data_IF_934983681736
#
_entry.id   IF_934983681736
#
_cell.length_a   1.000
_cell.length_b   1.000
_cell.length_c   1.000
_cell.angle_alpha   90.00
_cell.angle_beta   90.00
_cell.angle_gamma   90.00
#
_symmetry.space_group_name_H-M   'P 1'
#
loop_
_entity.id
_entity.type
_entity.pdbx_description
1 polymer ?
#
# COMPACT_ATOMS: atom_id res chain seq x y z
N UNK A 1 -21.25 -0.31 -11.81
CA UNK A 1 -20.37 -0.26 -11.19
C UNK A 1 -18.87 0.27 -11.54
N UNK A 2 -18.02 -1.18 -12.42
CA UNK A 2 -17.07 -0.84 -13.14
C UNK A 2 -16.58 0.37 -13.71
N UNK A 3 -18.01 0.11 -14.49
CA UNK A 3 -17.43 1.89 -15.39
C UNK A 3 -17.13 3.14 -14.63
N UNK A 4 -17.92 3.42 -13.59
CA UNK A 4 -17.91 4.59 -13.33
C UNK A 4 -16.29 4.48 -12.36
N UNK A 5 -15.87 3.40 -11.69
CA UNK A 5 -14.15 3.32 -11.18
C UNK A 5 -13.55 3.85 -12.66
N UNK A 6 -13.63 3.39 -13.56
CA UNK A 6 -12.53 3.32 -14.97
C UNK A 6 -12.78 5.09 -15.14
N UNK A 7 -14.18 5.69 -15.17
CA UNK A 7 -14.30 7.37 -15.67
C UNK A 7 -13.75 7.94 -14.41
N UNK A 8 -13.53 7.36 -13.59
CA UNK A 8 -13.02 8.57 -12.01
C UNK A 8 -13.99 9.28 -11.99
N UNK A 9 -15.22 8.69 -11.55
CA UNK A 9 -16.09 9.80 -11.31
C UNK A 9 -16.74 9.91 -9.75
N UNK A 10 -15.66 10.89 -9.80
CA UNK A 10 -15.80 11.38 -7.46
C UNK A 10 -17.51 11.50 -6.99
N UNK A 11 -18.15 11.69 -7.70
CA UNK A 11 -19.83 11.55 -7.59
C UNK A 11 -20.71 10.83 -7.83
N UNK A 12 -20.00 9.88 -8.33
CA UNK A 12 -20.21 8.29 -7.38
C UNK A 12 -20.08 7.49 -6.13
N UNK A 13 -19.08 7.93 -5.58
CA UNK A 13 -18.43 8.00 -4.27
C UNK A 13 -19.47 7.31 -3.14
N UNK A 14 -20.57 8.22 -2.80
CA UNK A 14 -21.35 8.67 -2.09
C UNK A 14 -22.21 7.01 -2.21
N UNK A 15 -22.68 6.70 -3.24
CA UNK A 15 -23.43 5.56 -3.97
C UNK A 15 -22.61 4.30 -3.66
N UNK A 16 -21.35 4.46 -4.16
CA UNK A 16 -20.46 3.10 -4.18
C UNK A 16 -20.00 2.59 -2.61
N UNK A 17 -20.31 3.84 -1.91
CA UNK A 17 -20.30 3.60 -0.23
C UNK A 17 -21.02 2.76 0.33
N UNK A 18 -22.48 3.20 -0.03
CA UNK A 18 -23.34 1.93 0.15
C UNK A 18 -23.67 0.57 -0.05
N UNK A 19 -23.00 0.81 -1.46
CA UNK A 19 -22.70 -0.74 -2.16
C UNK A 19 -21.63 -2.08 -1.22
N UNK A 20 -20.78 -1.14 -0.32
CA UNK A 20 -19.96 -2.12 0.15
C UNK A 20 -20.46 -2.93 0.99
N UNK A 21 -21.53 -3.02 1.36
CA UNK A 21 -22.29 -3.89 2.52
C UNK A 21 -23.33 -4.89 1.61
N UNK A 22 -23.48 -4.66 0.30
CA UNK A 22 -24.11 -5.77 -0.27
C UNK A 22 -24.50 -6.77 -0.42
N UNK A 23 -25.41 -7.73 -0.30
CA UNK A 23 -25.41 -8.93 0.16
C UNK A 23 -24.57 -10.08 -0.84
N UNK A 24 -24.52 -9.45 -2.01
CA UNK A 24 -23.93 -9.80 -3.05
C UNK A 24 -22.12 -9.26 -3.19
N UNK A 25 -21.59 -10.72 -2.37
CA UNK A 25 -20.19 -9.99 -2.53
C UNK A 25 -19.14 -9.95 -4.00
N UNK A 26 -19.81 -10.16 -4.82
CA UNK A 26 -19.35 -9.60 -6.40
C UNK A 26 -19.76 -7.97 -6.55
N UNK A 27 -20.96 -7.88 -6.24
CA UNK A 27 -21.18 -5.98 -5.77
C UNK A 27 -20.61 -5.59 -5.37
N UNK A 28 -20.22 -5.86 -3.91
CA UNK A 28 -19.55 -4.81 -2.86
C UNK A 28 -18.29 -5.01 -3.29
N UNK A 29 -17.55 -6.17 -3.94
CA UNK A 29 -16.19 -6.29 -3.87
C UNK A 29 -15.66 -5.16 -5.72
N UNK A 30 -16.73 -5.14 -6.45
CA UNK A 30 -17.10 -4.84 -7.47
C UNK A 30 -17.05 -3.09 -6.84
N UNK A 31 -17.72 -2.81 -6.11
CA UNK A 31 -17.70 -1.34 -5.70
C UNK A 31 -16.71 -0.62 -4.73
N UNK A 32 -15.71 -1.50 -3.73
CA UNK A 32 -14.66 -1.68 -3.54
C UNK A 32 -13.86 -1.31 -4.62
N UNK A 33 -13.26 -2.54 -5.51
CA UNK A 33 -12.99 -1.89 -6.49
C UNK A 33 -12.98 -0.70 -7.49
N UNK A 34 -14.06 0.26 -7.58
CA UNK A 34 -14.43 1.33 -7.95
C UNK A 34 -14.20 2.25 -7.63
N UNK A 35 -14.13 2.51 -5.92
CA UNK A 35 -13.37 3.60 -5.36
C UNK A 35 -11.79 3.39 -5.01
N UNK A 36 -11.14 2.71 -4.90
CA UNK A 36 -10.13 2.20 -5.10
C UNK A 36 -9.60 2.98 -6.98
N UNK A 37 -10.22 3.10 -7.81
CA UNK A 37 -10.16 3.32 -9.14
C UNK A 37 -10.38 5.19 -8.71
N UNK A 38 -11.28 5.55 -8.41
CA UNK A 38 -11.72 6.96 -8.58
C UNK A 38 -10.92 7.17 -7.07
N UNK A 39 -9.94 6.77 -6.26
CA UNK A 39 -8.88 7.07 -5.52
C UNK A 39 -9.04 8.82 -5.06
N UNK A 40 -10.12 9.15 -4.47
CA UNK A 40 -10.05 10.37 -3.42
C UNK A 40 -9.67 9.88 -2.44
N UNK A 41 -9.81 11.45 -1.59
CA UNK A 41 -9.41 11.05 -0.16
C UNK A 41 -10.44 10.60 0.55
N UNK A 42 -11.66 10.64 0.42
CA UNK A 42 -13.14 10.31 0.85
C UNK A 42 -13.25 8.77 0.87
N UNK A 43 -12.77 8.31 -1.11
CA UNK A 43 -13.05 6.76 -1.01
C UNK A 43 -11.76 6.15 -0.09
N UNK A 44 -10.68 6.52 0.05
CA UNK A 44 -9.55 5.81 1.29
C UNK A 44 -10.07 5.92 2.25
N UNK A 45 -10.62 7.17 2.77
CA UNK A 45 -11.18 6.98 4.23
C UNK A 45 -12.48 5.89 4.23
N UNK A 46 -12.80 6.07 3.52
CA UNK A 46 -14.38 4.92 3.35
C UNK A 46 -13.49 3.29 2.57
N UNK A 47 -12.58 3.26 2.88
CA UNK A 47 -11.99 1.97 1.98
C UNK A 47 -12.09 1.63 3.51
N UNK A 48 -11.03 2.50 4.15
CA UNK A 48 -10.03 2.45 5.64
C UNK A 48 -10.96 2.10 6.54
N UNK A 49 -12.51 2.64 6.81
CA UNK A 49 -13.43 2.29 7.85
C UNK A 49 -14.14 0.99 7.53
N UNK A 50 -14.38 0.96 5.99
CA UNK A 50 -14.93 -0.82 5.52
C UNK A 50 -14.05 -1.64 6.00
N UNK A 51 -12.76 -1.37 5.97
CA UNK A 51 -11.96 -2.55 6.34
C UNK A 51 -11.56 -3.31 8.12
N UNK A 52 -11.81 -1.89 8.86
CA UNK A 52 -12.30 -2.27 10.15
C UNK A 52 -13.35 -2.77 10.63
N UNK A 53 -14.40 -2.59 9.34
CA UNK A 53 -15.76 -3.17 10.09
C UNK A 53 -16.03 -4.54 9.68
N UNK A 54 -15.33 -5.32 8.72
CA UNK A 54 -15.25 -6.30 8.00
C UNK A 54 -13.31 -7.36 8.78
N UNK A 55 -13.06 -6.82 9.97
CA UNK A 55 -11.90 -7.22 10.14
C UNK A 55 -12.19 -8.79 10.60
N UNK A 56 -12.93 -9.08 10.95
CA UNK A 56 -13.73 -10.92 11.24
C UNK A 56 -13.95 -11.56 10.20
N UNK A 57 -14.13 -11.05 9.01
CA UNK A 57 -14.21 -11.52 7.70
C UNK A 57 -13.41 -11.59 6.58
N UNK A 58 -12.60 -12.57 6.65
CA UNK A 58 -11.19 -12.47 5.91
C UNK A 58 -11.38 -12.71 4.33
N UNK A 59 -12.58 -13.22 3.77
CA UNK A 59 -13.07 -12.97 2.13
C UNK A 59 -13.31 -11.23 2.10
N UNK A 60 -13.96 -10.39 2.71
CA UNK A 60 -14.48 -9.49 2.49
C UNK A 60 -13.28 -8.30 2.58
N UNK A 61 -12.52 -8.32 3.86
CA UNK A 61 -11.39 -7.90 4.11
C UNK A 61 -10.10 -8.03 3.30
N UNK A 62 -9.98 -9.60 2.28
CA UNK A 62 -8.97 -9.32 1.16
C UNK A 62 -9.42 -8.59 0.09
N UNK A 63 -11.03 -8.31 -0.06
CA UNK A 63 -11.14 -7.55 -1.62
C UNK A 63 -11.16 -5.76 -1.44
N UNK A 64 -11.57 -5.37 0.15
CA UNK A 64 -11.39 -4.19 0.74
C UNK A 64 -9.74 -3.79 0.66
N UNK A 65 -9.05 -4.81 1.20
CA UNK A 65 -7.44 -4.23 1.23
C UNK A 65 -6.61 -4.19 -0.11
N UNK A 66 -7.53 -5.16 -0.77
CA UNK A 66 -6.80 -4.77 -2.61
C UNK A 66 -7.49 -3.20 -3.24
N UNK A 67 -8.52 -2.99 -2.67
CA UNK A 67 -8.98 -1.99 -3.28
C UNK A 67 -8.32 -0.35 -2.74
N UNK A 68 -7.63 -0.78 -1.10
CA UNK A 68 -7.37 0.34 -0.47
C UNK A 68 -5.55 0.13 -1.08
N UNK A 69 -5.09 -0.87 -1.40
CA UNK A 69 -3.79 -0.71 -1.69
C UNK A 69 -3.87 0.16 -3.48
N UNK A 70 -4.90 -0.18 -4.21
CA UNK A 70 -4.85 0.42 -5.36
C UNK A 70 -5.15 2.19 -5.17
N UNK A 71 -6.28 2.46 -4.33
CA UNK A 71 -6.21 3.93 -4.00
C UNK A 71 -5.26 4.29 -3.35
N UNK A 72 -4.57 3.80 -2.64
CA UNK A 72 -3.24 4.68 -1.78
C UNK A 72 -2.28 4.72 -2.89
N UNK A 73 -1.78 3.84 -3.89
CA UNK A 73 -1.34 3.82 -5.17
C UNK A 73 -1.66 5.18 -6.01
N UNK A 74 -3.06 4.99 -6.14
CA UNK A 74 -3.57 6.71 -6.99
C UNK A 74 -3.76 7.40 -6.41
N UNK A 75 -4.06 7.80 -4.88
CA UNK A 75 -3.86 8.67 -4.32
C UNK A 75 -2.26 9.28 -4.27
N UNK A 76 -1.38 8.59 -4.09
CA UNK A 76 0.25 8.52 -4.52
C UNK A 76 0.35 9.23 -5.77
N UNK A 77 0.64 8.65 -7.25
CA UNK A 77 0.17 9.26 -8.31
C UNK A 77 -0.31 10.81 -8.29
N UNK A 78 -1.36 10.94 -7.65
CA UNK A 78 -1.89 11.93 -7.45
C UNK A 78 -1.43 13.42 -6.60
N UNK A 79 -0.59 13.26 -6.00
CA UNK A 79 0.46 14.13 -5.31
C UNK A 79 -0.09 14.15 -3.84
N UNK A 80 -1.39 13.34 -3.88
CA UNK A 80 -2.02 12.99 -2.16
C UNK A 80 -0.92 12.43 -1.45
N UNK A 81 0.05 12.87 -1.05
CA UNK A 81 0.96 11.21 -0.62
C UNK A 81 0.61 10.75 1.09
N UNK A 82 0.01 11.89 1.83
CA UNK A 82 0.17 11.77 3.34
C UNK A 82 -1.25 10.42 3.73
N UNK A 83 -2.08 11.10 2.86
CA UNK A 83 -3.58 10.08 2.72
C UNK A 83 -3.15 8.57 1.70
N UNK A 84 -1.99 8.69 0.68
CA UNK A 84 -1.82 7.29 0.40
C UNK A 84 -1.09 6.38 1.66
N UNK A 85 0.24 6.99 2.48
CA UNK A 85 0.69 6.59 3.71
C UNK A 85 -0.19 6.30 4.27
N UNK A 86 -1.02 7.05 4.74
CA UNK A 86 -2.54 6.51 5.89
C UNK A 86 -2.93 5.11 5.52
N UNK A 87 -3.42 5.12 4.14
CA UNK A 87 -4.38 4.39 3.63
C UNK A 87 -2.97 3.01 3.63
N UNK A 88 -2.06 3.35 2.97
CA UNK A 88 -1.47 1.97 3.28
C UNK A 88 -1.00 1.38 4.57
N UNK A 89 -0.97 2.41 5.62
CA UNK A 89 -1.08 2.23 7.49
C UNK A 89 -2.09 1.16 7.62
N UNK A 90 -2.85 1.15 7.41
CA UNK A 90 -4.40 0.51 7.66
C UNK A 90 -4.28 -0.33 6.93
N UNK A 91 -3.89 -1.16 5.61
CA UNK A 91 -3.74 -2.36 5.39
C UNK A 91 -2.05 -3.23 6.06
N UNK A 92 -1.61 -2.40 6.61
CA UNK A 92 -0.18 -3.03 6.79
C UNK A 92 -0.82 -3.48 8.50
N UNK A 93 -1.97 -2.82 9.33
CA UNK A 93 -1.63 -3.16 10.06
C UNK A 93 -2.75 -4.16 10.52
N UNK A 94 -3.65 -4.49 9.39
CA UNK A 94 -4.60 -5.30 9.26
C UNK A 94 -4.59 -7.06 9.14
N UNK A 95 -5.15 -7.71 9.40
CA UNK A 95 -5.03 -9.54 9.00
C UNK A 95 -5.30 -9.43 7.49
N UNK A 96 -4.16 -9.19 6.78
CA UNK A 96 -4.64 -9.06 5.40
C UNK A 96 -3.35 -10.23 4.81
N UNK A 97 -3.15 -10.94 3.49
CA UNK A 97 -2.18 -11.80 3.02
C UNK A 97 -0.86 -10.98 3.14
N UNK A 98 -0.03 -12.08 3.42
CA UNK A 98 1.19 -11.41 2.94
C UNK A 98 1.78 -10.32 1.71
N UNK A 99 0.90 -10.80 0.91
CA UNK A 99 1.31 -10.27 -0.28
C UNK A 99 0.65 -8.98 -0.35
N UNK A 100 -0.96 -8.71 0.39
CA UNK A 100 -1.19 -7.39 0.17
C UNK A 100 -0.33 -6.27 1.49
N UNK A 101 0.41 -7.36 2.25
CA UNK A 101 1.36 -6.84 3.50
C UNK A 101 2.69 -5.83 2.82
N UNK A 102 3.00 -6.88 1.67
CA UNK A 102 3.96 -6.62 1.06
C UNK A 102 4.16 -5.46 0.20
N UNK A 103 2.64 -4.99 -0.31
CA UNK A 103 2.64 -4.16 -1.65
C UNK A 103 2.57 -2.83 -0.91
N UNK A 104 1.77 -3.15 0.85
CA UNK A 104 1.32 -1.61 1.68
C UNK A 104 2.90 -1.30 2.11
N UNK A 105 3.69 -2.39 2.58
CA UNK A 105 5.02 -2.07 2.99
C UNK A 105 5.75 -1.13 2.06
N UNK A 106 5.68 -1.69 0.40
CA UNK A 106 6.37 -1.17 -0.81
C UNK A 106 5.96 0.16 -0.69
N UNK A 107 4.54 0.41 -0.83
CA UNK A 107 3.78 1.79 -1.21
C UNK A 107 4.24 2.37 -0.36
N UNK A 108 4.29 2.13 1.14
CA UNK A 108 4.78 3.32 2.04
C UNK A 108 5.77 3.51 2.18
N UNK A 109 6.97 2.71 1.49
CA UNK A 109 8.52 2.76 1.89
C UNK A 109 8.92 4.02 0.53
N UNK A 110 7.99 3.66 -0.71
CA UNK A 110 8.17 4.81 -2.07
C UNK A 110 7.63 6.00 -1.71
N UNK A 111 6.58 6.28 -1.20
CA UNK A 111 5.80 7.32 -0.63
C UNK A 111 6.32 8.16 0.19
N UNK A 112 7.75 7.63 1.06
CA UNK A 112 8.00 8.59 2.37
C UNK A 112 9.43 8.56 1.80
N UNK A 113 9.80 8.42 0.47
CA UNK A 113 11.23 8.27 0.24
C UNK A 113 12.63 7.98 0.89
N UNK A 114 13.18 8.88 1.58
CA UNK A 114 14.43 8.91 2.08
C UNK A 114 13.86 8.61 3.80
N UNK A 115 12.68 9.06 4.03
CA UNK A 115 11.94 8.91 5.46
C UNK A 115 11.39 7.42 5.47
N UNK A 116 11.52 6.42 4.46
CA UNK A 116 11.08 5.01 3.81
C UNK A 116 11.96 4.04 4.33
N UNK A 117 13.39 4.49 4.02
CA UNK A 117 14.96 3.97 4.52
C UNK A 117 14.76 3.20 5.78
N UNK A 118 14.15 3.63 7.06
CA UNK A 118 13.76 3.12 8.05
C UNK A 118 13.07 1.94 8.33
N UNK A 119 12.13 1.96 7.62
CA UNK A 119 11.12 0.75 7.15
C UNK A 119 11.70 -0.11 6.30
N UNK A 120 12.66 0.25 4.80
CA UNK A 120 13.16 -0.63 4.09
C UNK A 120 14.44 -1.97 4.71
N UNK A 121 14.82 -1.15 5.53
CA UNK A 121 16.04 -1.81 6.57
C UNK A 121 15.36 -2.84 7.29
N UNK A 122 14.29 -2.55 8.15
CA UNK A 122 13.77 -3.59 8.95
C UNK A 122 12.57 -4.41 7.91
N UNK A 123 12.28 -4.13 6.69
CA UNK A 123 11.70 -5.13 6.15
C UNK A 123 12.54 -6.19 5.13
N UNK A 124 14.65 -5.52 5.34
CA UNK A 124 14.95 -6.23 4.57
C UNK A 124 15.76 -7.45 5.44
N UNK A 125 15.29 -7.25 7.44
CA UNK A 125 15.48 -8.29 8.40
C UNK A 125 14.48 -9.11 8.43
N UNK A 126 13.46 -9.12 7.80
CA UNK A 126 12.03 -10.14 7.98
C UNK A 126 12.59 -11.57 7.69
N UNK A 127 12.14 -12.52 9.10
CA UNK A 127 12.47 -13.99 8.74
C UNK A 127 11.50 -14.23 7.71
N UNK A 128 10.66 -13.64 6.45
CA UNK A 128 9.52 -14.27 5.47
C UNK A 128 10.07 -13.83 4.02
N UNK A 129 10.68 -14.59 3.66
CA UNK A 129 11.69 -14.19 2.49
C UNK A 129 10.45 -13.67 1.60
N UNK A 130 9.31 -13.31 1.30
CA UNK A 130 8.40 -12.69 0.67
C UNK A 130 9.00 -11.04 0.64
N UNK A 131 9.33 -10.88 2.20
CA UNK A 131 8.96 -9.49 2.31
C UNK A 131 10.51 -9.10 2.67
N UNK A 132 11.58 -9.96 2.58
CA UNK A 132 12.65 -9.81 2.51
C UNK A 132 13.07 -9.44 1.02
N UNK A 133 12.81 -10.38 0.33
CA UNK A 133 12.47 -10.29 -1.25
C UNK A 133 12.19 -8.93 -1.42
N UNK A 134 10.73 -8.85 -1.51
CA UNK A 134 10.15 -7.17 -1.51
C UNK A 134 10.84 -5.71 -1.37
N UNK A 135 11.64 -6.25 -0.47
CA UNK A 135 12.43 -5.15 0.04
C UNK A 135 13.56 -4.91 -0.52
N UNK A 136 14.65 -6.23 -0.97
CA UNK A 136 15.83 -6.06 -2.38
C UNK A 136 15.32 -5.48 -3.79
N UNK A 137 14.20 -5.50 -3.97
CA UNK A 137 13.18 -5.20 -4.97
C UNK A 137 13.37 -3.22 -5.39
N UNK A 138 12.58 -3.59 -3.71
CA UNK A 138 12.11 -1.91 -3.57
C UNK A 138 13.74 -0.83 -3.40
N UNK A 139 14.99 -1.55 -3.16
CA UNK A 139 15.93 -1.02 -2.40
C UNK A 139 16.51 -0.75 -4.67
N UNK A 140 16.68 -1.35 -4.94
CA UNK A 140 16.74 -1.71 -6.51
C UNK A 140 15.98 -0.40 -7.25
N UNK A 141 14.75 -0.19 -7.00
CA UNK A 141 13.75 0.58 -7.53
C UNK A 141 14.18 2.07 -7.54
N UNK A 142 14.19 2.28 -6.10
CA UNK A 142 14.42 3.58 -5.68
C UNK A 142 16.06 3.78 -5.91
N UNK A 143 16.73 3.10 -6.21
CA UNK A 143 18.42 3.46 -6.70
C UNK A 143 18.85 3.41 -8.10
N UNK A 144 17.48 3.63 -8.73
CA UNK A 144 17.61 3.25 -10.67
C UNK A 144 16.45 4.79 -10.93
N UNK A 145 15.76 4.84 -10.13
CA UNK A 145 14.74 6.06 -10.31
C UNK A 145 15.28 7.68 -10.98
N UNK A 146 14.16 7.59 -11.74
CA UNK A 146 14.87 9.01 -12.46
C UNK A 146 15.01 10.11 -11.37
N UNK A 147 14.01 9.97 -10.45
CA UNK A 147 13.65 11.00 -9.45
C UNK A 147 14.81 10.80 -8.45
N UNK A 148 15.49 9.78 -8.46
CA UNK A 148 16.84 9.57 -7.38
C UNK A 148 17.13 10.47 -7.31
N UNK A 149 17.68 11.68 -6.80
CA UNK A 149 18.28 12.61 -6.02
C UNK A 149 19.62 11.73 -6.05
N UNK A 150 20.68 11.82 -6.54
CA UNK A 150 21.95 10.73 -6.05
C UNK A 150 21.86 10.37 -4.81
N UNK A 151 21.43 11.71 -3.97
CA UNK A 151 21.45 11.14 -2.10
C UNK A 151 20.55 10.54 -1.55
N UNK A 152 19.52 9.84 -2.26
CA UNK A 152 18.68 8.61 -2.17
C UNK A 152 18.85 7.56 -2.28
N UNK A 153 19.92 7.21 -3.54
CA UNK A 153 20.60 5.48 -4.19
C UNK A 153 21.62 5.80 -3.16
N UNK A 154 22.59 6.78 -2.84
CA UNK A 154 23.25 6.87 -2.23
C UNK A 154 22.97 6.63 -0.30
N UNK A 155 22.21 7.14 0.20
CA UNK A 155 21.19 6.57 1.58
C UNK A 155 20.60 5.57 1.66
N UNK A 156 20.15 4.51 0.26
CA UNK A 156 19.80 3.27 0.52
C UNK A 156 20.90 2.19 0.22
N UNK A 157 22.10 2.43 -0.28
CA UNK A 157 23.41 1.99 -0.45
C UNK A 157 23.85 2.00 0.77
N UNK A 158 24.11 3.45 2.04
CA UNK A 158 24.70 3.37 3.18
C UNK A 158 24.00 2.03 3.90
N UNK A 159 22.33 2.40 3.75
CA UNK A 159 21.66 1.53 5.00
C UNK A 159 21.83 -0.31 4.59
N UNK A 160 22.31 -0.46 3.33
CA UNK A 160 21.74 -1.86 2.74
C UNK A 160 23.76 -1.96 3.26
N UNK A 161 24.80 -1.69 3.26
CA UNK A 161 26.08 -1.70 3.57
C UNK A 161 26.22 -2.01 5.09
N UNK A 162 25.66 -0.65 5.89
CA UNK A 162 25.59 -0.59 7.59
C UNK A 162 24.70 -2.10 8.00
N UNK A 163 24.00 -2.56 7.18
CA UNK A 163 23.29 -4.09 7.37
C UNK A 163 23.56 -5.29 7.37
N UNK A 164 24.61 -4.95 6.56
CA UNK A 164 25.72 -6.08 5.67
C UNK A 164 26.78 -6.09 6.52
N UNK A 165 27.56 -5.26 7.39
CA UNK A 165 28.49 -5.37 8.42
C UNK A 165 28.25 -5.32 9.41
N UNK A 166 26.51 -4.77 10.13
CA UNK A 166 26.65 -5.48 11.26
C UNK A 166 25.76 -7.25 11.32
N UNK A 167 25.52 -7.68 10.48
CA UNK A 167 25.22 -9.22 10.12
C UNK A 167 26.71 -9.77 10.19
N UNK A 168 27.77 -9.76 9.65
CA UNK A 168 28.90 -9.88 9.79
C UNK A 168 29.85 -10.09 10.58
N UNK A 169 29.68 -8.74 12.01
CA UNK A 169 29.83 -9.05 12.81
C UNK A 169 29.57 -9.44 14.10
N UNK A 170 28.32 -10.05 13.71
CA UNK A 170 27.43 -10.83 14.69
C UNK A 170 28.01 -12.56 14.67
N UNK A 171 28.52 -13.08 13.59
CA UNK A 171 29.12 -14.29 13.80
C UNK A 171 30.73 -14.19 14.57
#
# INVERSE_FOLDING_TARGET
INSLGVRGDSAAVPMLAGTLGDEDPEVAAAAAWALGRIATVEAGEILAQAMEQVADSPEQLASLAEAAVLCAANLQAAGSTDEAIALYGVVRAASVSEQRRAEAIRGTIIAKESAGIPLLVETLRSPTKRLANMAVYTARDLGRGEAADGALAAAVDRAILEEIEAATSAE
#
